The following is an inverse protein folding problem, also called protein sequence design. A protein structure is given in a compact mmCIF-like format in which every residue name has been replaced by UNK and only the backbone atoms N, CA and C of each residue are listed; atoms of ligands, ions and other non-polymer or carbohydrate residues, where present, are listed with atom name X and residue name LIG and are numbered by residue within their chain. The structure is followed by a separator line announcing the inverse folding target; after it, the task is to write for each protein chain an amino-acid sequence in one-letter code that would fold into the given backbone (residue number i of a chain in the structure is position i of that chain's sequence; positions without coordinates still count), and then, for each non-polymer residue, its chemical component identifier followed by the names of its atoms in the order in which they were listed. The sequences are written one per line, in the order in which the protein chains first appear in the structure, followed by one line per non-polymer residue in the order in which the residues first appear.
data_IF_376315711013
#
_entry.id   IF_376315711013
#
_cell.length_a   1.000
_cell.length_b   1.000
_cell.length_c   1.000
_cell.angle_alpha   90.00
_cell.angle_beta   90.00
_cell.angle_gamma   90.00
#
_symmetry.space_group_name_H-M   'P 1'
#
loop_
_entity.id
_entity.type
_entity.pdbx_description
1 polymer ?
#
# COMPACT_ATOMS: atom_id res chain seq x y z
N UNK A 1 9.52 19.32 13.01
CA UNK A 1 9.46 18.49 13.81
C UNK A 1 10.63 17.12 13.49
N UNK A 2 11.33 16.39 14.30
CA UNK A 2 12.31 15.92 14.50
C UNK A 2 11.78 14.67 13.29
N UNK A 3 12.61 13.79 12.52
CA UNK A 3 12.06 12.54 11.95
C UNK A 3 11.37 11.95 12.81
N UNK A 4 11.54 11.18 13.79
CA UNK A 4 11.31 10.48 15.05
C UNK A 4 9.76 10.78 15.07
N UNK A 5 9.03 11.99 14.70
CA UNK A 5 7.97 11.97 15.23
C UNK A 5 6.74 12.46 14.39
N UNK A 6 7.55 11.93 12.85
CA UNK A 6 6.65 12.09 11.55
C UNK A 6 5.61 10.92 11.46
N UNK A 7 4.74 11.22 10.84
CA UNK A 7 3.19 10.41 10.53
C UNK A 7 3.30 10.46 9.27
N UNK A 8 4.15 9.65 8.51
CA UNK A 8 4.21 10.50 7.06
C UNK A 8 3.33 9.32 6.39
N UNK A 9 2.22 9.86 5.39
CA UNK A 9 1.30 8.88 4.68
C UNK A 9 2.02 8.74 3.51
N UNK A 10 2.59 9.72 2.66
CA UNK A 10 3.54 9.14 1.33
C UNK A 10 3.99 7.89 1.30
N UNK A 11 5.05 8.73 2.43
CA UNK A 11 6.11 7.12 3.06
C UNK A 11 5.54 5.95 3.06
N UNK A 12 4.30 5.80 4.05
CA UNK A 12 4.11 4.50 4.04
C UNK A 12 3.04 4.07 2.92
N UNK A 13 2.59 5.14 2.17
CA UNK A 13 1.85 4.13 1.03
C UNK A 13 2.91 3.75 0.03
N UNK A 14 3.80 3.94 -0.15
CA UNK A 14 5.12 4.17 -1.00
C UNK A 14 5.77 2.87 -0.44
N UNK A 15 5.75 2.37 0.90
CA UNK A 15 6.56 1.31 1.44
C UNK A 15 5.07 -0.05 1.13
N UNK A 16 3.57 0.44 1.00
CA UNK A 16 2.75 -0.83 1.07
C UNK A 16 2.68 -1.38 -0.88
N UNK A 17 3.02 0.08 -1.67
CA UNK A 17 3.32 -0.01 -2.92
C UNK A 17 4.56 -1.47 -3.52
N UNK A 18 5.28 -1.16 -2.51
CA UNK A 18 6.49 -2.07 -2.89
C UNK A 18 6.40 -3.57 -2.48
N UNK A 19 5.78 -3.42 -1.34
CA UNK A 19 5.09 -4.75 -0.46
C UNK A 19 4.28 -5.20 -1.30
N UNK A 20 3.28 -4.55 -2.31
CA UNK A 20 2.32 -5.48 -3.05
C UNK A 20 2.95 -6.04 -3.78
N UNK A 21 4.01 -5.03 -5.20
CA UNK A 21 4.72 -5.41 -6.13
C UNK A 21 5.67 -6.50 -5.46
N UNK A 22 5.99 -7.15 -4.48
CA UNK A 22 7.05 -7.89 -4.04
C UNK A 22 6.12 -8.83 -3.76
N UNK A 23 5.21 -8.99 -2.92
CA UNK A 23 4.00 -9.85 -2.70
C UNK A 23 4.10 -10.89 -4.09
N UNK A 24 3.31 -9.94 -5.18
CA UNK A 24 2.67 -10.81 -6.74
C UNK A 24 4.44 -11.07 -7.46
N UNK A 25 5.17 -10.18 -7.04
CA UNK A 25 6.41 -10.48 -8.21
C UNK A 25 6.93 -11.88 -8.19
N UNK A 26 7.25 -12.69 -9.24
CA UNK A 26 8.17 -13.84 -9.17
C UNK A 26 6.76 -15.04 -9.42
N UNK A 27 5.46 -14.81 -9.05
CA UNK A 27 4.28 -15.76 -9.30
C UNK A 27 3.83 -16.15 -10.50
N UNK A 28 4.14 -17.21 -11.38
CA UNK A 28 3.45 -17.22 -12.47
C UNK A 28 1.95 -17.12 -12.48
N UNK A 29 1.36 -16.46 -13.43
CA UNK A 29 0.64 -16.18 -13.41
C UNK A 29 -0.23 -14.84 -12.02
N UNK A 30 0.19 -14.35 -11.45
CA UNK A 30 -0.21 -13.36 -10.45
C UNK A 30 0.23 -11.94 -10.55
N UNK A 31 -0.29 -11.27 -10.71
CA UNK A 31 -0.20 -9.82 -11.10
C UNK A 31 -0.71 -9.00 -9.83
N UNK A 32 0.58 -7.74 -9.55
CA UNK A 32 -0.53 -6.68 -8.73
C UNK A 32 0.09 -5.26 -9.03
N UNK A 33 -1.14 -4.47 -9.12
CA UNK A 33 -0.58 -3.25 -9.75
C UNK A 33 -1.08 -2.46 -9.19
N UNK A 34 0.09 -1.23 -8.86
CA UNK A 34 -0.64 0.15 -7.85
C UNK A 34 -1.01 1.10 -9.34
N UNK A 35 -2.50 1.09 -9.29
CA UNK A 35 -3.10 1.92 -10.72
C UNK A 35 -2.70 3.57 -10.68
N UNK A 36 -3.53 4.24 -9.61
CA UNK A 36 -3.81 5.27 -9.08
C UNK A 36 -2.47 5.48 -7.34
N UNK A 37 -1.81 6.74 -7.62
CA UNK A 37 -1.24 7.38 -6.24
C UNK A 37 -1.26 8.69 -6.27
N UNK A 38 -2.23 9.22 -4.95
CA UNK A 38 -2.08 10.63 -4.90
C UNK A 38 -1.45 10.85 -3.75
N UNK A 39 -1.13 12.50 -3.50
CA UNK A 39 -0.62 13.16 -1.52
C UNK A 39 -1.18 14.30 -2.09
N UNK A 40 -2.91 14.28 -1.28
CA UNK A 40 -3.69 15.38 -1.65
C UNK A 40 -2.87 16.57 -1.11
N UNK A 41 -2.85 17.70 -1.23
CA UNK A 41 -2.36 18.83 -0.28
C UNK A 41 -0.75 18.78 -0.37
N UNK A 42 0.05 18.16 -0.83
CA UNK A 42 1.19 17.38 -1.35
C UNK A 42 2.03 18.82 -1.26
N UNK A 43 2.96 19.28 -0.47
CA UNK A 43 3.97 20.28 -0.75
C UNK A 43 5.59 20.18 -0.56
N UNK A 44 6.43 21.20 -0.88
CA UNK A 44 8.30 20.07 -0.80
C UNK A 44 8.35 20.54 0.36
N UNK A 45 7.86 20.87 1.55
CA UNK A 45 8.07 21.22 2.92
C UNK A 45 7.38 21.04 3.42
N UNK A 46 6.41 20.28 3.56
CA UNK A 46 5.16 19.63 4.28
C UNK A 46 5.31 18.14 4.13
N UNK A 47 5.26 17.76 5.59
CA UNK A 47 4.79 16.21 5.50
C UNK A 47 3.43 15.82 5.16
N UNK A 48 3.06 14.43 4.41
CA UNK A 48 2.34 14.35 4.25
C UNK A 48 1.40 13.86 4.81
N UNK A 49 -0.17 14.41 5.03
CA UNK A 49 -0.82 14.15 6.25
C UNK A 49 -2.06 12.93 5.78
N UNK A 50 -2.18 12.84 4.11
CA UNK A 50 -2.82 11.93 3.29
C UNK A 50 -1.94 11.66 2.13
N UNK A 51 -2.25 9.94 1.67
CA UNK A 51 -2.14 9.53 0.48
C UNK A 51 -3.67 8.72 0.24
N UNK A 52 -3.39 8.48 -0.90
CA UNK A 52 -4.32 7.79 -1.99
C UNK A 52 -4.01 7.12 -2.34
N UNK A 53 -4.16 5.82 -2.55
CA UNK A 53 -3.47 4.74 -3.91
C UNK A 53 -4.87 3.63 -4.43
N UNK A 54 -4.83 3.17 -5.27
CA UNK A 54 -5.64 1.96 -5.85
C UNK A 54 -4.69 0.55 -6.28
N UNK A 55 -5.09 -0.56 -6.17
CA UNK A 55 -4.22 -1.84 -6.24
C UNK A 55 -5.67 -2.60 -6.94
N UNK A 56 -5.07 -3.06 -8.01
CA UNK A 56 -5.73 -4.30 -8.66
C UNK A 56 -4.95 -6.04 -8.74
N UNK A 57 -5.27 -6.30 -8.83
CA UNK A 57 -4.33 -7.61 -8.13
C UNK A 57 -5.62 -8.96 -8.92
N UNK A 58 -4.70 -9.69 -9.77
CA UNK A 58 -5.07 -10.97 -10.83
C UNK A 58 -4.31 -11.64 -10.49
N UNK A 59 -5.16 -13.01 -10.61
CA UNK A 59 -4.29 -13.98 -10.63
C UNK A 59 -5.37 -15.04 -12.03
N UNK A 60 -4.59 -16.08 -12.44
CA UNK A 60 -5.24 -17.12 -13.21
C UNK A 60 -5.93 -18.45 -12.20
N UNK A 61 -5.44 -18.34 -10.98
CA UNK A 61 -6.34 -19.08 -10.04
C UNK A 61 -6.88 -18.46 -8.47
N UNK A 62 -8.04 -18.58 -8.58
CA UNK A 62 -9.06 -17.41 -7.06
C UNK A 62 -7.94 -17.93 -6.11
N UNK A 63 -7.56 -18.95 -5.60
CA UNK A 63 -6.63 -18.93 -4.19
C UNK A 63 -5.78 -18.42 -3.57
N UNK A 64 -4.97 -18.32 -5.35
CA UNK A 64 -3.49 -17.40 -5.18
C UNK A 64 -4.03 -15.82 -5.39
N UNK A 65 -4.75 -15.42 -5.69
CA UNK A 65 -5.73 -14.28 -5.91
C UNK A 65 -5.87 -13.51 -4.13
N UNK A 66 -6.61 -14.63 -3.42
CA UNK A 66 -7.46 -14.76 -2.10
C UNK A 66 -5.55 -14.64 -1.22
N UNK A 67 -4.87 -15.33 -1.53
CA UNK A 67 -3.71 -15.59 -0.73
C UNK A 67 -2.98 -14.30 -0.72
N UNK A 68 -2.49 -13.76 -1.81
CA UNK A 68 -2.26 -12.58 -2.58
C UNK A 68 -2.84 -11.43 -1.58
N UNK A 69 -4.19 -11.47 -2.01
CA UNK A 69 -4.94 -10.41 -0.71
C UNK A 69 -4.68 -10.28 0.66
N UNK A 70 -4.61 -11.51 1.01
CA UNK A 70 -4.41 -11.69 2.32
C UNK A 70 -3.21 -11.22 2.77
N UNK A 71 -2.30 -11.56 2.84
CA UNK A 71 -0.67 -10.68 2.74
C UNK A 71 -0.39 -9.89 2.95
N UNK A 72 -1.08 -9.15 1.56
CA UNK A 72 -1.06 -7.56 1.39
C UNK A 72 -2.02 -7.38 2.54
N UNK A 73 -3.15 -7.44 2.92
CA UNK A 73 -3.84 -7.01 3.94
C UNK A 73 -2.73 -7.18 5.36
N UNK A 74 -2.41 -8.10 5.60
CA UNK A 74 -1.21 -8.00 7.14
C UNK A 74 -0.22 -7.03 6.65
N UNK A 75 0.35 -7.18 5.70
CA UNK A 75 1.52 -6.23 5.25
C UNK A 75 1.22 -4.68 5.32
N UNK A 76 -0.01 -4.21 4.84
CA UNK A 76 -0.85 -2.73 5.41
C UNK A 76 -0.88 -3.12 6.67
N UNK A 77 -1.70 -3.71 7.55
CA UNK A 77 -1.79 -3.40 8.95
C UNK A 77 -0.21 -3.31 9.47
N UNK A 78 1.04 -4.15 9.42
CA UNK A 78 2.10 -4.16 9.60
C UNK A 78 3.18 -2.93 9.40
N UNK A 79 2.80 -2.25 8.27
CA UNK A 79 3.12 -1.02 7.88
C UNK A 79 2.64 0.57 8.22
N UNK A 80 1.02 -0.10 8.39
CA UNK A 80 0.40 1.36 9.22
C UNK A 80 0.92 1.24 10.70
N UNK A 81 1.02 0.38 11.54
CA UNK A 81 1.44 0.41 12.91
C UNK A 81 2.79 1.01 13.06
N UNK A 82 4.08 0.47 12.16
CA UNK A 82 5.41 0.58 12.31
C UNK A 82 5.39 2.22 11.62
N UNK A 83 4.54 2.47 10.98
CA UNK A 83 4.61 3.93 10.41
C UNK A 83 3.79 4.87 11.40
N UNK A 84 3.01 4.19 12.09
CA UNK A 84 1.82 5.27 13.15
C UNK A 84 1.04 6.31 12.63
N UNK A 85 0.27 5.52 11.60
CA UNK A 85 -0.50 5.76 10.41
C UNK A 85 -1.73 5.40 10.10
N UNK A 86 -2.62 5.89 10.34
CA UNK A 86 -3.70 4.64 10.30
C UNK A 86 -4.12 4.54 8.54
N UNK A 87 -4.65 3.54 8.09
CA UNK A 87 -5.37 3.30 7.34
C UNK A 87 -6.42 2.69 6.61
N UNK A 88 -7.42 2.99 5.98
CA UNK A 88 -8.66 2.81 5.27
C UNK A 88 -8.61 1.83 3.94
N UNK A 89 -9.18 0.78 4.06
CA UNK A 89 -8.78 -0.27 2.86
C UNK A 89 -10.47 -0.25 2.40
N UNK A 90 -10.93 -0.12 0.88
CA UNK A 90 -12.04 0.19 0.77
C UNK A 90 -11.99 -0.94 -1.09
N UNK A 91 -12.63 -2.02 -0.70
CA UNK A 91 -12.72 -2.99 -1.88
C UNK A 91 -14.29 -2.43 -2.82
N UNK A 92 -13.14 -2.17 -4.31
CA UNK A 92 -14.05 -1.53 -5.03
C UNK A 92 -13.95 -2.97 -6.32
N UNK A 93 -15.37 -3.03 -6.57
CA UNK A 93 -15.78 -4.61 -7.44
C UNK A 93 -15.48 -4.71 -8.61
#
# INVERSE_FOLDING_TARGET
APMAGRRDAAMAAAEIALAIEQRCGGIAGLVGTVGQFDVPGGAANVVPGRALFSIDVRAEQDAQREAAVADILAAIERIAARRGVAVQVRQTQ
#
